data_IF_162529438342
#
_entry.id   IF_162529438342
#
_cell.length_a   1.000
_cell.length_b   1.000
_cell.length_c   1.000
_cell.angle_alpha   90.00
_cell.angle_beta   90.00
_cell.angle_gamma   90.00
#
_symmetry.space_group_name_H-M   'P 1'
#
loop_
_entity.id
_entity.type
_entity.pdbx_description
1 polymer ?
#
# COMPACT_ATOMS: atom_id res chain seq x y z
N UNK A 1 -5.72 -16.52 -3.08
CA UNK A 1 -4.12 -15.66 -3.03
C UNK A 1 -5.20 -14.43 -3.10
N UNK A 2 -4.59 -13.45 -2.31
CA UNK A 2 -4.87 -11.90 -2.77
C UNK A 2 -3.98 -10.88 -2.78
N UNK A 3 -3.93 -9.81 -3.45
CA UNK A 3 -3.16 -8.94 -3.14
C UNK A 3 -3.75 -7.39 -3.27
N UNK A 4 -3.58 -6.85 -2.10
CA UNK A 4 -4.56 -6.17 -1.70
C UNK A 4 -3.25 -4.85 -1.49
N UNK A 5 -4.60 -3.74 -2.17
CA UNK A 5 -3.65 -2.12 -1.53
C UNK A 5 -5.23 -1.73 -0.56
N UNK A 6 -4.23 -1.05 0.40
CA UNK A 6 -4.75 -0.31 1.61
C UNK A 6 -3.88 1.12 1.70
N UNK A 7 -4.38 1.85 1.39
CA UNK A 7 -4.09 3.24 1.42
C UNK A 7 -4.92 4.36 0.94
N UNK A 8 -4.25 5.19 2.24
CA UNK A 8 -5.45 6.95 1.94
C UNK A 8 -4.88 7.84 0.30
N UNK A 9 -5.83 8.70 0.20
CA UNK A 9 -5.32 9.73 -1.20
C UNK A 9 -6.07 11.04 -0.71
N UNK A 10 -5.87 11.71 -1.49
CA UNK A 10 -6.24 13.11 -1.30
C UNK A 10 -7.79 13.23 -1.97
N UNK A 11 -8.27 13.78 -2.42
CA UNK A 11 -9.48 13.95 -2.78
C UNK A 11 -9.73 14.31 -4.79
N UNK A 12 -8.05 14.28 -4.95
CA UNK A 12 -7.80 14.48 -6.21
C UNK A 12 -6.61 13.48 -6.80
N UNK A 13 -6.47 12.32 -5.90
CA UNK A 13 -6.30 10.87 -6.03
C UNK A 13 -4.31 11.18 -6.29
N UNK A 14 -4.08 11.69 -5.03
CA UNK A 14 -2.73 11.86 -4.90
C UNK A 14 -2.14 10.85 -3.63
N UNK A 15 -1.30 10.70 -3.37
CA UNK A 15 -0.25 9.94 -2.66
C UNK A 15 0.25 10.41 -1.35
N UNK A 16 0.90 11.17 -1.97
CA UNK A 16 2.66 12.16 -1.35
C UNK A 16 1.95 13.73 -2.08
N UNK A 17 1.95 14.97 -1.39
CA UNK A 17 1.96 16.45 -1.97
C UNK A 17 3.54 16.25 -2.80
N UNK A 18 3.34 17.40 -3.82
CA UNK A 18 4.28 17.61 -4.53
C UNK A 18 5.80 17.80 -3.94
N UNK A 19 6.18 17.96 -2.88
CA UNK A 19 7.43 18.00 -1.96
C UNK A 19 7.47 16.27 -1.60
N UNK A 20 6.56 15.30 -2.10
CA UNK A 20 7.08 13.79 -1.51
C UNK A 20 6.24 13.79 0.30
N UNK A 21 5.72 14.50 0.57
CA UNK A 21 5.43 14.58 2.04
C UNK A 21 3.76 14.09 2.42
N UNK A 22 4.07 13.57 3.50
CA UNK A 22 2.44 13.08 3.92
C UNK A 22 1.89 14.08 5.38
N UNK A 23 2.19 15.13 5.47
CA UNK A 23 1.59 16.01 6.37
C UNK A 23 -0.15 16.35 5.98
N UNK A 24 -0.61 16.47 5.41
CA UNK A 24 -1.89 16.14 4.90
C UNK A 24 -2.51 15.18 5.26
N UNK A 25 -1.97 13.79 5.68
CA UNK A 25 -2.77 12.92 6.41
C UNK A 25 -3.22 13.19 7.86
N UNK A 26 -2.43 14.48 8.13
CA UNK A 26 -2.97 15.05 9.70
C UNK A 26 -4.05 15.95 9.50
N UNK A 27 -4.63 16.18 8.68
CA UNK A 27 -5.50 17.38 8.28
C UNK A 27 -6.87 16.83 8.60
N UNK A 28 -7.24 15.95 9.19
CA UNK A 28 -7.88 15.18 9.68
C UNK A 28 -7.65 14.24 11.19
N UNK A 29 -8.25 14.93 12.35
CA UNK A 29 -7.65 14.57 13.71
C UNK A 29 -8.23 13.14 13.72
N UNK A 30 -7.52 12.45 14.64
CA UNK A 30 -8.22 10.99 15.22
C UNK A 30 -7.39 11.39 16.69
N UNK A 31 -7.59 11.87 17.52
CA UNK A 31 -7.31 12.30 19.20
C UNK A 31 -7.51 10.94 19.71
N UNK A 32 -8.51 9.94 19.83
CA UNK A 32 -8.97 8.61 19.91
C UNK A 32 -8.41 7.31 19.51
N UNK A 33 -7.32 7.71 18.24
CA UNK A 33 -7.00 6.99 17.86
C UNK A 33 -7.51 5.46 17.31
N UNK A 34 -8.59 6.03 16.64
CA UNK A 34 -9.58 5.05 16.16
C UNK A 34 -8.61 4.44 15.17
N UNK A 35 -8.75 3.20 14.91
CA UNK A 35 -8.54 2.36 13.76
C UNK A 35 -9.02 2.18 12.96
N UNK A 36 -8.68 2.72 11.51
CA UNK A 36 -9.82 2.61 10.56
C UNK A 36 -9.43 1.48 9.18
N UNK A 37 -8.82 0.66 9.96
CA UNK A 37 -8.73 -0.78 9.16
C UNK A 37 -7.36 -1.32 8.86
N UNK A 38 -6.30 -0.90 9.53
CA UNK A 38 -4.94 -1.01 9.58
C UNK A 38 -4.85 -2.27 10.58
N UNK A 39 -5.72 -2.38 11.64
CA UNK A 39 -5.63 -3.91 12.62
C UNK A 39 -6.12 -4.90 11.85
N UNK A 40 -7.23 -4.71 11.45
CA UNK A 40 -7.97 -5.85 10.75
C UNK A 40 -7.05 -6.66 9.34
N UNK A 41 -6.51 -5.45 8.80
CA UNK A 41 -5.69 -5.48 7.48
C UNK A 41 -4.34 -6.49 7.88
N UNK A 42 -3.94 -5.97 8.95
CA UNK A 42 -2.49 -6.85 9.51
C UNK A 42 -2.65 -8.09 9.97
N UNK A 43 -4.38 -8.55 10.82
CA UNK A 43 -4.43 -9.75 10.97
C UNK A 43 -4.96 -10.71 10.15
N UNK A 44 -5.54 -10.02 8.81
CA UNK A 44 -5.74 -10.73 7.86
C UNK A 44 -4.02 -11.48 7.27
N UNK A 45 -3.55 -10.27 7.01
CA UNK A 45 -2.46 -10.47 5.22
C UNK A 45 -1.03 -11.31 6.15
N UNK A 46 -0.48 -11.91 5.20
CA UNK A 46 0.78 -13.03 5.77
C UNK A 46 2.11 -12.16 5.33
N UNK A 47 2.00 -11.20 4.78
CA UNK A 47 3.19 -10.41 4.25
C UNK A 47 2.89 -8.88 3.89
N UNK A 48 3.72 -8.05 3.65
CA UNK A 48 3.47 -6.96 2.90
C UNK A 48 4.80 -6.77 1.45
N UNK A 49 4.41 -6.16 -0.05
CA UNK A 49 4.95 -6.37 -0.47
C UNK A 49 5.71 -4.46 -0.90
N UNK A 50 6.57 -3.85 -1.17
CA UNK A 50 6.96 -2.58 -0.96
C UNK A 50 7.85 -2.01 -2.15
N UNK A 51 8.37 -1.04 -2.66
CA UNK A 51 9.54 -0.86 -3.11
C UNK A 51 10.39 -0.25 -2.30
N UNK A 52 11.56 0.25 -2.52
CA UNK A 52 12.82 0.94 -1.69
C UNK A 52 12.48 1.63 -1.57
N UNK A 53 11.78 2.73 -1.82
CA UNK A 53 11.18 4.27 -1.25
C UNK A 53 10.22 4.21 -0.79
N UNK A 54 9.30 3.34 -0.56
CA UNK A 54 8.75 3.25 0.64
C UNK A 54 8.95 2.88 2.00
N UNK A 55 10.12 1.79 1.92
CA UNK A 55 11.10 1.13 3.50
C UNK A 55 11.57 2.95 3.55
N UNK A 56 12.07 3.65 2.58
CA UNK A 56 13.33 4.50 3.00
C UNK A 56 12.04 5.51 3.72
N UNK A 57 10.78 5.68 3.51
CA UNK A 57 9.60 6.72 4.04
C UNK A 57 9.72 5.94 5.31
N UNK A 58 9.10 4.78 5.46
CA UNK A 58 8.67 4.35 6.68
C UNK A 58 9.97 4.11 7.49
N UNK A 59 10.58 3.91 7.35
CA UNK A 59 12.33 4.40 8.28
C UNK A 59 12.88 5.55 8.84
N UNK A 60 11.95 6.59 7.86
CA UNK A 60 12.01 8.09 8.02
C UNK A 60 11.63 8.70 9.05
N UNK A 61 10.29 8.02 9.71
CA UNK A 61 9.37 8.27 10.07
C UNK A 61 10.19 8.42 12.17
N UNK A 62 11.15 7.94 12.49
CA UNK A 62 11.70 7.38 13.58
C UNK A 62 10.77 7.04 15.30
N UNK A 63 9.48 6.21 14.38
CA UNK A 63 8.52 5.51 15.26
C UNK A 63 9.02 4.25 15.34
N UNK A 64 8.74 3.55 16.12
CA UNK A 64 8.27 2.06 16.19
C UNK A 64 7.98 0.93 14.76
N UNK A 65 8.74 0.29 14.56
CA UNK A 65 8.39 -0.06 12.97
C UNK A 65 7.01 -0.85 13.36
N UNK A 66 6.18 -0.20 12.32
CA UNK A 66 4.59 -0.58 12.82
C UNK A 66 4.05 -2.12 11.52
N UNK A 67 5.03 -2.72 11.46
CA UNK A 67 4.09 -3.96 11.11
C UNK A 67 4.71 -5.31 11.69
N UNK A 68 3.48 -5.82 12.01
CA UNK A 68 3.60 -7.51 12.01
C UNK A 68 4.14 -8.48 11.76
N UNK A 69 4.29 -8.43 10.28
CA UNK A 69 4.23 -9.42 9.59
C UNK A 69 5.71 -8.95 8.63
N UNK A 70 6.12 -9.94 7.79
CA UNK A 70 7.68 -9.67 7.10
C UNK A 70 7.01 -8.92 5.97
N UNK A 71 8.18 -8.29 5.72
CA UNK A 71 8.31 -7.09 4.74
C UNK A 71 9.38 -7.83 3.78
N UNK A 72 8.82 -7.75 2.47
CA UNK A 72 9.32 -7.99 1.09
C UNK A 72 9.67 -6.92 0.43
N UNK A 73 10.50 -6.30 -0.08
CA UNK A 73 11.20 -4.81 -0.63
C UNK A 73 11.68 -5.21 -1.95
N UNK A 74 10.99 -5.09 -3.12
CA UNK A 74 11.37 -5.26 -4.65
C UNK A 74 12.21 -4.37 -4.87
N UNK A 75 13.65 -4.76 -5.05
CA UNK A 75 14.50 -3.93 -5.58
C UNK A 75 15.74 -4.63 -6.13
N UNK A 76 16.12 -4.01 -7.35
CA UNK A 76 16.75 -5.16 -8.59
C UNK A 76 18.24 -4.29 -7.98
N UNK A 77 18.56 -3.42 -6.83
CA UNK A 77 19.89 -2.52 -6.72
C UNK A 77 20.09 -2.69 -5.23
N UNK A 78 19.48 -2.80 -4.21
CA UNK A 78 19.57 -3.13 -2.95
C UNK A 78 20.49 -4.08 -2.84
N UNK A 79 21.72 -4.43 -1.85
CA UNK A 79 22.27 -6.04 -1.31
C UNK A 79 21.95 -6.37 -0.24
N UNK A 80 21.53 -5.23 0.84
CA UNK A 80 21.89 -5.28 2.26
C UNK A 80 20.51 -4.70 2.68
N UNK A 81 19.44 -5.68 3.39
CA UNK A 81 18.75 -5.15 4.55
C UNK A 81 19.30 -4.03 5.19
N UNK A 82 18.39 -2.87 5.89
CA UNK A 82 18.73 -1.86 7.07
C UNK A 82 19.10 -2.76 8.27
N UNK A 83 20.47 -2.17 8.80
CA UNK A 83 20.68 -2.77 10.08
C UNK A 83 19.56 -2.68 10.88
N UNK A 84 19.26 -3.78 11.60
CA UNK A 84 18.41 -3.81 12.47
C UNK A 84 17.00 -4.56 12.27
N UNK A 85 16.89 -4.71 11.03
CA UNK A 85 15.26 -5.10 10.34
C UNK A 85 15.75 -6.39 9.35
N UNK A 86 16.80 -7.52 9.86
CA UNK A 86 16.89 -8.08 9.13
C UNK A 86 16.36 -9.47 9.55
N UNK A 87 15.48 -8.97 11.00
CA UNK A 87 14.73 -10.80 10.92
C UNK A 87 12.71 -9.99 10.32
N UNK A 88 13.19 -9.04 9.85
CA UNK A 88 11.68 -8.34 9.85
C UNK A 88 11.58 -8.11 7.79
N UNK A 89 12.64 -7.77 7.35
CA UNK A 89 12.78 -7.27 5.81
C UNK A 89 13.75 -8.02 5.22
N UNK A 90 13.17 -8.57 3.84
CA UNK A 90 13.84 -9.34 2.81
C UNK A 90 13.60 -9.16 1.75
N UNK A 91 14.51 -8.60 1.03
CA UNK A 91 14.58 -8.70 -0.61
C UNK A 91 14.42 -9.73 -1.26
N UNK A 92 13.53 -9.35 -2.35
CA UNK A 92 13.19 -9.70 -3.87
C UNK A 92 13.40 -8.98 -4.63
N UNK A 93 13.67 -9.53 -5.81
CA UNK A 93 13.64 -9.35 -7.38
C UNK A 93 13.89 -9.86 -8.25
N UNK A 94 12.96 -9.37 -9.45
CA UNK A 94 12.88 -10.13 -10.43
C UNK A 94 11.43 -9.61 -10.81
N UNK A 95 10.75 -10.53 -12.28
CA UNK A 95 9.54 -10.20 -12.48
C UNK A 95 8.03 -10.13 -11.43
N UNK A 96 7.51 -9.36 -11.34
CA UNK A 96 6.36 -9.67 -10.45
C UNK A 96 5.40 -10.64 -10.08
N UNK A 97 5.74 -11.52 -11.34
CA UNK A 97 4.68 -13.12 -11.09
C UNK A 97 5.64 -13.87 -10.70
N UNK A 98 6.77 -13.92 -11.04
CA UNK A 98 7.74 -14.77 -10.37
C UNK A 98 7.99 -14.84 -9.06
N UNK A 99 8.18 -13.62 -8.64
CA UNK A 99 7.91 -13.31 -6.92
C UNK A 99 6.69 -13.59 -6.03
N UNK A 100 6.05 -12.91 -7.07
CA UNK A 100 4.64 -13.85 -6.36
C UNK A 100 4.29 -15.45 -6.16
N UNK A 101 4.80 -15.91 -7.01
CA UNK A 101 4.83 -17.82 -7.08
C UNK A 101 5.39 -18.16 -6.09
N UNK A 102 7.14 -17.34 -6.23
CA UNK A 102 8.31 -18.03 -4.86
C UNK A 102 7.14 -17.63 -3.58
N UNK A 103 6.64 -16.39 -3.51
CA UNK A 103 6.33 -16.18 -1.59
C UNK A 103 4.80 -17.05 -1.95
N UNK A 104 4.08 -17.03 -3.14
CA UNK A 104 2.88 -17.81 -3.03
C UNK A 104 3.48 -19.65 -1.89
N UNK A 105 4.19 -20.24 -2.94
CA UNK A 105 4.89 -21.45 -2.59
C UNK A 105 5.48 -21.40 -1.06
N UNK A 106 5.81 -20.08 -0.60
CA UNK A 106 6.61 -20.01 0.65
C UNK A 106 5.38 -20.05 1.93
N UNK A 107 3.96 -19.71 1.20
CA UNK A 107 2.51 -19.62 1.80
C UNK A 107 1.79 -18.68 2.41
N UNK A 108 3.02 -17.45 2.20
CA UNK A 108 2.17 -16.04 1.97
C UNK A 108 1.14 -15.67 0.81
N UNK A 109 0.20 -15.83 1.27
CA UNK A 109 -1.09 -15.64 0.12
C UNK A 109 -1.87 -14.51 -0.11
N UNK A 110 -2.09 -14.05 1.28
CA UNK A 110 -2.51 -12.45 1.19
C UNK A 110 -1.22 -11.60 1.65
N UNK A 111 -1.03 -11.02 0.66
CA UNK A 111 -0.24 -9.88 0.72
C UNK A 111 -0.47 -8.02 0.37
N UNK A 112 -0.58 -7.31 1.42
CA UNK A 112 -0.23 -5.86 1.46
C UNK A 112 0.79 -5.53 0.37
N UNK A 113 0.07 -4.70 -0.63
CA UNK A 113 0.68 -3.66 -1.92
C UNK A 113 1.26 -2.54 -1.11
N UNK A 114 1.99 -1.67 -1.09
CA UNK A 114 2.06 -0.65 -0.07
C UNK A 114 3.44 0.30 -1.48
N UNK A 115 2.74 1.37 -1.61
CA UNK A 115 3.81 2.13 -2.13
C UNK A 115 3.41 2.47 -3.82
N UNK A 116 3.24 3.78 -4.43
CA UNK A 116 2.95 4.28 -5.75
C UNK A 116 3.07 3.67 -6.75
N UNK A 117 4.72 3.57 -7.07
CA UNK A 117 5.23 2.90 -8.38
C UNK A 117 5.04 1.22 -7.98
N UNK A 118 4.96 0.67 -7.15
CA UNK A 118 4.66 -1.13 -6.96
C UNK A 118 3.28 -1.26 -6.88
N UNK A 119 2.47 -0.55 -6.52
CA UNK A 119 0.76 -0.40 -6.94
C UNK A 119 0.72 -0.25 -8.37
N UNK A 120 1.01 0.98 -9.24
CA UNK A 120 0.87 1.14 -10.26
C UNK A 120 1.65 -0.01 -11.44
N UNK A 121 2.69 -0.69 -10.70
CA UNK A 121 3.16 -1.86 -11.95
C UNK A 121 2.06 -3.39 -11.65
N UNK A 122 1.81 -3.68 -10.58
CA UNK A 122 1.03 -4.65 -10.19
C UNK A 122 -0.18 -4.16 -11.08
N UNK A 123 -1.11 -2.91 -10.83
CA UNK A 123 -2.11 -2.49 -11.60
C UNK A 123 -2.06 -2.82 -13.04
N UNK A 124 -0.15 -2.41 -13.97
CA UNK A 124 0.29 -2.51 -15.02
C UNK A 124 0.05 -4.55 -15.21
N UNK A 125 0.40 -5.28 -14.95
CA UNK A 125 0.27 -6.45 -14.57
C UNK A 125 -1.22 -7.44 -14.73
N UNK A 126 -2.19 -6.50 -14.02
CA UNK A 126 -3.33 -7.25 -13.52
C UNK A 126 -3.47 -7.74 -12.20
N UNK A 127 -2.30 -7.46 -11.07
CA UNK A 127 -2.03 -8.48 -10.43
C UNK A 127 -3.04 -8.01 -8.91
N UNK A 128 -3.97 -7.35 -8.87
CA UNK A 128 -4.34 -6.67 -7.59
C UNK A 128 -5.96 -7.50 -7.55
N UNK A 129 -5.91 -7.78 -6.40
CA UNK A 129 -7.34 -8.27 -6.27
C UNK A 129 -8.65 -7.45 -5.35
N UNK A 130 -7.84 -6.59 -4.45
CA UNK A 130 -9.00 -5.85 -3.95
C UNK A 130 -8.14 -4.33 -3.75
N UNK A 131 -8.77 -3.27 -3.69
CA UNK A 131 -8.37 -1.77 -3.36
C UNK A 131 -9.03 -1.60 -2.14
N UNK A 132 -8.42 -0.73 -1.41
CA UNK A 132 -9.26 -0.46 0.21
C UNK A 132 -8.74 0.87 0.02
N UNK A 133 -9.62 2.24 -0.36
CA UNK A 133 -9.10 3.73 -0.49
C UNK A 133 -9.62 4.59 0.86
N UNK A 134 -8.67 5.28 1.55
CA UNK A 134 -9.41 6.30 2.65
C UNK A 134 -9.31 7.09 1.33
N UNK A 135 -10.17 8.22 1.16
CA UNK A 135 -10.09 9.00 0.43
C UNK A 135 -10.46 10.66 1.50
N UNK A 136 -9.47 11.42 1.80
CA UNK A 136 -9.03 12.41 2.80
C UNK A 136 -10.01 13.67 1.45
N UNK A 137 -10.90 14.99 2.25
CA UNK A 137 -11.25 15.76 1.91
C UNK A 137 -10.31 17.12 1.45
N UNK A 138 -9.45 16.85 1.00
CA UNK A 138 -8.35 17.97 0.23
C UNK A 138 -8.05 17.78 -1.06
N UNK A 139 -7.71 18.76 -1.83
CA UNK A 139 -7.36 18.76 -2.94
C UNK A 139 -5.85 19.47 -2.86
N UNK A 140 -4.54 18.20 -3.49
CA UNK A 140 -3.04 18.74 -3.68
C UNK A 140 -3.01 19.54 -4.08
N UNK A 141 -3.57 19.15 -5.66
CA UNK A 141 -3.33 19.50 -6.87
C UNK A 141 -2.21 19.55 -7.91
N UNK A 142 -1.75 18.23 -6.98
CA UNK A 142 -0.36 17.80 -7.28
C UNK A 142 0.45 16.95 -6.68
N UNK A 143 1.16 15.92 -7.08
CA UNK A 143 1.96 15.31 -6.51
C UNK A 143 2.32 14.11 -7.14
N UNK A 144 2.41 12.77 -5.96
CA UNK A 144 2.69 11.49 -6.26
C UNK A 144 0.78 10.94 -6.29
N UNK A 145 0.91 10.44 -7.83
CA UNK A 145 -0.80 9.70 -8.00
C UNK A 145 -0.58 8.48 -7.25
N UNK A 146 -1.77 7.70 -7.07
CA UNK A 146 -1.86 6.69 -6.66
C UNK A 146 -2.01 5.71 -8.44
N UNK A 147 -2.88 5.82 -9.02
CA UNK A 147 -2.85 5.34 -10.05
C UNK A 147 -1.79 6.10 -11.40
N UNK A 148 -1.74 5.27 -12.41
CA UNK A 148 -0.75 5.48 -13.47
C UNK A 148 -1.38 5.03 -15.26
N UNK A 149 -0.74 4.97 -15.85
CA UNK A 149 -1.35 4.78 -17.24
C UNK A 149 -1.62 3.41 -17.36
N UNK A 150 -2.65 2.32 -17.85
CA UNK A 150 -2.74 1.34 -18.40
C UNK A 150 -2.96 0.82 -19.51
N UNK A 151 -2.62 -0.22 -20.11
CA UNK A 151 -2.92 -0.60 -21.21
C UNK A 151 -4.39 -0.97 -21.62
N UNK A 152 -4.96 -1.18 -20.68
CA UNK A 152 -6.86 -1.52 -21.20
C UNK A 152 -7.21 -1.40 -19.66
N UNK A 153 -8.54 -1.02 -19.29
CA UNK A 153 -9.44 -0.96 -18.15
C UNK A 153 -9.96 -1.79 -17.54
N UNK A 154 -9.29 -1.78 -16.44
CA UNK A 154 -9.47 -2.77 -15.33
C UNK A 154 -11.16 -2.66 -14.16
N UNK A 155 -11.34 -3.31 -14.72
CA UNK A 155 -13.28 -3.06 -13.72
C UNK A 155 -13.16 -3.93 -12.19
N UNK A 156 -13.55 -2.82 -11.83
CA UNK A 156 -14.03 -2.71 -10.21
C UNK A 156 -15.09 -3.06 -9.40
N UNK A 157 -15.79 -4.12 -8.37
CA UNK A 157 -16.86 -3.45 -8.21
C UNK A 157 -16.62 -2.93 -6.84
N UNK A 158 -17.62 -2.16 -5.97
CA UNK A 158 -17.75 -1.69 -4.87
C UNK A 158 -18.35 -2.72 -3.72
N UNK A 159 -18.16 -3.45 -3.14
CA UNK A 159 -18.42 -4.18 -2.04
C UNK A 159 -18.34 -3.65 -0.26
N UNK A 160 -18.13 -2.35 0.08
CA UNK A 160 -18.44 -1.76 0.70
C UNK A 160 -17.66 -0.18 0.67
N UNK A 161 -18.49 0.67 1.68
CA UNK A 161 -18.15 2.08 1.28
C UNK A 161 -18.86 2.90 2.74
N UNK A 162 -17.98 3.58 3.25
CA UNK A 162 -18.55 4.09 5.01
C UNK A 162 -17.70 5.20 4.84
N UNK A 163 -17.99 6.20 6.02
CA UNK A 163 -17.75 7.12 6.11
C UNK A 163 -16.81 6.88 7.45
N UNK A 164 -15.21 7.63 7.69
CA UNK A 164 -14.77 7.30 9.17
C UNK A 164 -14.46 8.43 9.41
N UNK A 165 -14.34 8.18 10.79
CA UNK A 165 -14.03 9.74 11.35
C UNK A 165 -15.01 10.94 11.23
N UNK A 166 -15.85 10.46 10.80
CA UNK A 166 -16.96 11.50 10.13
C UNK A 166 -16.49 12.08 9.15
N UNK A 167 -15.31 12.29 8.34
CA UNK A 167 -15.06 13.02 7.55
C UNK A 167 -14.50 12.14 6.14
N UNK A 168 -13.66 10.69 6.68
CA UNK A 168 -13.13 10.13 5.52
C UNK A 168 -13.76 9.21 4.60
N UNK A 169 -13.92 8.98 3.82
CA UNK A 169 -14.79 8.06 3.07
C UNK A 169 -13.47 6.53 2.99
N UNK A 170 -14.09 5.95 3.42
CA UNK A 170 -13.30 4.61 2.69
C UNK A 170 -13.87 3.66 1.80
N UNK A 171 -13.42 3.25 0.78
CA UNK A 171 -14.13 2.29 -0.05
C UNK A 171 -13.52 1.16 -0.96
N UNK A 172 -13.71 0.23 -0.47
CA UNK A 172 -13.30 -1.50 -0.45
C UNK A 172 -13.86 -1.81 -2.22
N UNK A 173 -12.95 -2.02 -3.14
CA UNK A 173 -12.89 -2.45 -4.06
C UNK A 173 -12.27 -3.78 -4.65
N UNK A 174 -13.18 -4.97 -5.12
CA UNK A 174 -12.61 -6.08 -5.61
C UNK A 174 -13.00 -6.54 -7.24
N UNK A 175 -11.41 -6.84 -7.88
CA UNK A 175 -11.59 -6.81 -8.99
C UNK A 175 -12.53 -8.22 -9.87
N UNK A 176 -12.88 -7.53 -10.49
CA UNK A 176 -13.31 -8.21 -11.47
C UNK A 176 -12.91 -8.89 -12.58
N UNK A 177 -12.63 -10.00 -13.09
CA UNK A 177 -12.12 -10.82 -14.26
C UNK A 177 -13.00 -11.71 -15.05
#
# INVERSE_FOLDING_TARGET
MANIIFIATSLDGYIADKQGKLDWLKSVPNPDNIDTGFVPLMERIDGLVMGRNTLDVVLSFGCDWPYSKPVFVLSNTMTEVPQGYEDKVFLVKGELKDVLADLNAKGFNELYIDGGVTIQNFLKEDLIDEIVITRFPILLGGGAPLFGDLQQPLNFKVTKSEVVLDTLVQTTYVRER
#
